data_IF_681127230825
#
_entry.id   IF_681127230825
#
_cell.length_a   1.000
_cell.length_b   1.000
_cell.length_c   1.000
_cell.angle_alpha   90.00
_cell.angle_beta   90.00
_cell.angle_gamma   90.00
#
_symmetry.space_group_name_H-M   'P 1'
#
loop_
_entity.id
_entity.type
_entity.pdbx_description
1 polymer ?
#
# COMPACT_ATOMS: atom_id res chain seq x y z
N UNK A 1 26.46 11.35 -19.94
CA UNK A 1 24.84 10.80 -20.18
C UNK A 1 23.98 10.76 -19.34
N UNK A 2 23.53 11.98 -19.20
CA UNK A 2 22.40 12.54 -18.49
C UNK A 2 21.64 13.31 -18.79
N UNK A 3 20.77 13.57 -19.16
CA UNK A 3 19.42 14.70 -19.07
C UNK A 3 18.25 13.99 -18.45
N UNK A 4 18.35 15.23 -17.35
CA UNK A 4 17.52 15.54 -16.27
C UNK A 4 16.41 16.13 -17.92
N UNK A 5 15.18 15.62 -17.90
CA UNK A 5 14.36 16.24 -18.72
C UNK A 5 13.99 17.67 -17.77
N UNK A 6 14.09 18.59 -18.28
CA UNK A 6 13.82 20.16 -17.94
C UNK A 6 12.52 20.50 -18.60
N UNK A 7 11.41 19.87 -18.06
CA UNK A 7 10.28 20.72 -18.70
C UNK A 7 10.42 22.35 -18.38
N UNK A 8 10.48 23.07 -19.54
CA UNK A 8 10.34 24.82 -19.20
C UNK A 8 8.79 24.74 -19.67
N UNK A 9 7.51 25.15 -18.84
CA UNK A 9 6.69 25.93 -18.79
C UNK A 9 7.06 27.07 -19.02
N UNK A 10 6.73 27.94 -19.65
CA UNK A 10 6.46 29.33 -20.41
C UNK A 10 5.34 29.78 -19.66
N UNK A 11 4.34 30.10 -18.66
CA UNK A 11 3.45 30.80 -18.69
C UNK A 11 3.16 31.80 -18.89
N UNK A 12 2.26 32.48 -19.34
CA UNK A 12 2.05 33.84 -19.87
C UNK A 12 0.35 33.47 -19.78
N UNK A 13 -0.10 33.66 -18.59
CA UNK A 13 -1.59 34.12 -18.29
C UNK A 13 -1.63 34.64 -17.02
N UNK A 14 -2.28 35.77 -16.87
CA UNK A 14 -3.51 36.43 -15.54
C UNK A 14 -4.51 35.37 -14.99
N UNK A 15 -4.80 34.84 -14.03
CA UNK A 15 -5.83 33.64 -13.65
C UNK A 15 -5.63 32.99 -12.67
N UNK A 16 -6.36 32.92 -11.37
CA UNK A 16 -5.68 31.98 -10.48
C UNK A 16 -5.92 30.66 -10.83
N UNK A 17 -5.21 29.57 -11.53
CA UNK A 17 -4.74 28.54 -11.75
C UNK A 17 -4.39 28.02 -10.29
N UNK A 18 -4.48 27.30 -9.51
CA UNK A 18 -3.71 26.49 -8.26
C UNK A 18 -3.29 25.42 -9.44
N UNK A 19 -1.75 25.26 -9.43
CA UNK A 19 -1.41 23.52 -9.75
C UNK A 19 -2.37 22.54 -9.58
N UNK A 20 -3.09 21.98 -10.00
CA UNK A 20 -3.66 20.21 -10.00
C UNK A 20 -2.28 19.65 -10.28
N UNK A 21 -1.53 19.09 -8.66
CA UNK A 21 -0.14 18.10 -8.77
C UNK A 21 -0.82 17.11 -9.06
N UNK A 22 -0.22 16.44 -10.60
CA UNK A 22 -0.95 15.55 -10.46
C UNK A 22 -0.36 13.76 -10.03
N UNK A 23 -1.36 13.34 -9.40
CA UNK A 23 -1.17 12.14 -8.36
C UNK A 23 -0.12 11.12 -8.87
N UNK A 24 0.53 11.32 -9.90
CA UNK A 24 2.16 10.88 -10.14
C UNK A 24 3.21 11.12 -9.50
N UNK A 25 3.21 12.76 -9.40
CA UNK A 25 4.43 12.93 -8.63
C UNK A 25 4.75 12.54 -7.02
N UNK A 26 3.90 11.44 -6.31
CA UNK A 26 4.08 10.57 -4.82
C UNK A 26 4.51 9.65 -5.31
N UNK A 27 3.98 9.11 -5.94
CA UNK A 27 4.27 6.74 -6.51
C UNK A 27 5.44 6.25 -6.32
N UNK A 28 6.40 7.45 -6.80
CA UNK A 28 7.79 6.71 -7.31
C UNK A 28 8.73 6.50 -7.20
N UNK A 29 8.42 6.60 -5.62
CA UNK A 29 10.00 6.04 -4.99
C UNK A 29 9.95 4.96 -4.01
N UNK A 30 8.20 4.66 -3.71
CA UNK A 30 8.02 3.38 -2.71
C UNK A 30 6.85 3.06 -3.27
N UNK A 31 6.55 1.94 -3.65
CA UNK A 31 5.30 1.46 -3.98
C UNK A 31 4.93 0.47 -2.96
N UNK A 32 3.80 -0.01 -2.72
CA UNK A 32 3.00 -0.92 -2.27
C UNK A 32 1.61 -1.15 -2.71
N UNK A 33 1.56 -2.65 -2.85
CA UNK A 33 0.14 -2.92 -3.52
C UNK A 33 -0.21 -4.31 -2.39
N UNK A 34 -1.68 -3.99 -2.16
CA UNK A 34 -1.82 -5.08 -1.49
C UNK A 34 -2.72 -5.83 -2.69
N UNK A 35 -2.15 -7.36 -2.74
CA UNK A 35 -2.43 -8.16 -3.73
C UNK A 35 -3.02 -9.71 -3.47
N UNK A 36 -3.27 -10.19 -1.87
CA UNK A 36 -4.55 -10.76 -1.20
C UNK A 36 -4.84 -10.02 0.18
N UNK A 37 -6.38 -9.74 0.44
CA UNK A 37 -7.27 -10.47 -0.33
C UNK A 37 -7.41 -10.28 -1.73
N UNK A 38 -8.40 -11.14 -2.62
CA UNK A 38 -8.99 -10.26 -3.52
C UNK A 38 -10.25 -9.00 -3.11
N UNK A 39 -10.31 -8.36 -3.89
CA UNK A 39 -11.70 -7.52 -3.70
C UNK A 39 -13.12 -7.91 -3.84
N UNK A 40 -13.57 -8.00 -2.65
CA UNK A 40 -14.50 -8.23 -2.09
C UNK A 40 -14.61 -10.06 -1.95
N UNK A 41 -13.40 -10.43 -1.60
CA UNK A 41 -13.34 -11.83 -1.26
C UNK A 41 -14.21 -12.15 0.46
N UNK A 42 -15.22 -13.33 0.76
CA UNK A 42 -16.21 -13.26 1.27
C UNK A 42 -15.41 -14.49 2.53
N UNK A 43 -15.50 -14.73 3.72
CA UNK A 43 -15.17 -15.74 4.26
C UNK A 43 -16.33 -16.32 5.86
N UNK A 44 -16.01 -17.21 6.23
CA UNK A 44 -17.21 -17.73 7.55
C UNK A 44 -16.36 -16.82 8.75
N UNK A 45 -16.88 -16.63 9.67
CA UNK A 45 -16.32 -16.37 11.05
C UNK A 45 -16.04 -18.18 11.68
N UNK A 46 -15.22 -17.95 12.38
CA UNK A 46 -13.90 -17.25 12.92
C UNK A 46 -13.39 -17.51 11.68
N UNK A 47 -12.84 -16.79 10.81
CA UNK A 47 -11.70 -16.87 9.53
C UNK A 47 -10.38 -16.64 9.73
N UNK A 48 -9.78 -16.80 8.79
CA UNK A 48 -7.98 -17.01 8.68
C UNK A 48 -8.04 -16.15 7.38
N UNK A 49 -7.38 -14.82 7.29
CA UNK A 49 -7.34 -14.42 5.94
C UNK A 49 -5.91 -14.26 5.72
N UNK A 50 -5.35 -14.25 4.72
CA UNK A 50 -4.16 -14.01 4.26
C UNK A 50 -4.06 -13.14 3.93
N UNK A 51 -3.26 -12.36 3.80
CA UNK A 51 -2.81 -10.71 3.74
C UNK A 51 -1.74 -10.84 3.20
N UNK A 52 -1.29 -10.30 1.53
CA UNK A 52 -0.28 -10.61 0.95
C UNK A 52 -0.07 -8.82 0.59
N UNK A 53 0.99 -8.33 0.17
CA UNK A 53 1.74 -7.38 -0.38
C UNK A 53 2.68 -7.17 -0.98
N UNK A 54 3.01 -7.00 -2.46
CA UNK A 54 3.86 -6.52 -2.80
C UNK A 54 4.71 -5.21 -2.71
N UNK A 55 6.17 -4.87 -2.43
CA UNK A 55 6.34 -3.43 -1.69
C UNK A 55 7.67 -3.47 -2.14
N UNK A 56 7.82 -2.35 -3.30
CA UNK A 56 9.25 -2.54 -3.61
C UNK A 56 9.33 -0.48 -3.97
N UNK A 57 10.97 -0.43 -4.04
CA UNK A 57 11.50 0.80 -3.66
C UNK A 57 12.47 0.87 -5.04
N UNK A 58 12.22 2.14 -5.83
CA UNK A 58 13.00 2.47 -6.68
C UNK A 58 14.89 3.19 -6.16
N UNK A 59 14.73 3.65 -4.79
CA UNK A 59 15.65 4.56 -4.40
C UNK A 59 16.79 3.21 -3.78
N UNK A 60 17.90 3.63 -4.67
CA UNK A 60 19.38 2.11 -4.30
C UNK A 60 19.72 2.19 -3.00
N UNK A 61 19.64 0.99 -2.49
CA UNK A 61 20.62 1.12 -1.43
C UNK A 61 19.28 1.62 0.30
N UNK A 62 18.11 1.69 -0.47
CA UNK A 62 16.83 2.28 0.98
C UNK A 62 16.25 1.04 0.79
N UNK A 63 16.14 -0.10 1.01
CA UNK A 63 15.45 -1.34 0.79
C UNK A 63 14.16 -1.08 2.14
N UNK A 64 12.61 -1.41 1.60
CA UNK A 64 11.80 -1.77 2.23
C UNK A 64 12.46 -2.56 3.70
N UNK A 65 12.19 -1.39 4.67
CA UNK A 65 12.28 -2.05 6.05
C UNK A 65 10.75 -2.81 6.56
N UNK A 66 9.99 -2.84 6.28
CA UNK A 66 8.39 -3.16 6.92
C UNK A 66 7.48 -2.77 6.11
N UNK A 67 6.48 -3.81 6.28
CA UNK A 67 5.23 -3.38 5.54
C UNK A 67 4.21 -3.91 6.86
N UNK A 68 2.98 -2.95 6.98
CA UNK A 68 2.51 -2.71 8.22
C UNK A 68 1.21 -3.39 7.31
N UNK A 69 0.09 -4.35 8.75
CA UNK A 69 -1.16 -4.62 7.44
C UNK A 69 -2.70 -4.10 8.70
N UNK A 70 -3.26 -3.24 7.89
CA UNK A 70 -4.04 -2.74 8.76
C UNK A 70 -5.69 -3.21 8.41
N UNK A 71 -6.69 -3.15 9.37
CA UNK A 71 -8.07 -3.26 9.37
C UNK A 71 -8.65 -1.51 9.56
N UNK A 72 -8.42 -0.68 8.41
CA UNK A 72 -9.41 0.33 8.99
C UNK A 72 -8.11 1.08 9.04
N UNK A 73 -8.24 1.76 10.51
CA UNK A 73 -7.09 2.39 11.27
C UNK A 73 -6.20 1.64 12.61
N UNK A 74 -6.96 -0.21 12.74
CA UNK A 74 -6.52 -0.81 13.17
C UNK A 74 -5.33 -1.56 13.16
N UNK A 75 -4.14 -1.43 13.27
CA UNK A 75 -2.72 -2.67 12.90
C UNK A 75 -3.48 -3.89 13.34
N UNK A 76 -3.21 -4.68 12.44
CA UNK A 76 -3.58 -6.58 12.25
C UNK A 76 -1.99 -6.49 12.19
N UNK A 77 -1.33 -6.27 12.06
CA UNK A 77 0.40 -6.62 12.30
C UNK A 77 1.26 -6.23 11.44
N UNK A 78 2.92 -6.69 11.50
CA UNK A 78 3.86 -6.11 10.60
C UNK A 78 4.71 -7.11 10.25
N UNK A 79 5.05 -6.94 8.89
CA UNK A 79 6.12 -8.16 8.49
C UNK A 79 7.60 -7.31 7.82
N UNK A 80 8.83 -7.52 8.79
CA UNK A 80 10.34 -7.04 8.70
C UNK A 80 10.31 -7.23 7.47
N UNK A 81 11.03 -6.27 6.76
CA UNK A 81 11.98 -6.65 5.23
C UNK A 81 13.27 -6.06 5.36
N UNK A 82 14.19 -6.40 4.46
CA UNK A 82 13.76 -6.68 3.24
C UNK A 82 13.67 -7.88 2.66
N UNK A 83 12.48 -8.45 1.85
CA UNK A 83 12.55 -9.19 1.33
C UNK A 83 12.78 -9.86 0.12
N UNK A 84 13.32 -10.78 -0.35
CA UNK A 84 13.79 -11.02 -1.55
C UNK A 84 12.92 -11.08 -2.86
N UNK A 85 11.83 -11.52 -2.28
CA UNK A 85 10.46 -11.49 -3.92
C UNK A 85 9.56 -10.58 -3.42
N UNK A 86 10.01 -9.27 -2.78
CA UNK A 86 8.74 -8.30 -2.72
C UNK A 86 8.09 -8.94 -1.88
N UNK A 87 7.87 -9.25 -1.62
CA UNK A 87 6.51 -10.74 -1.43
C UNK A 87 6.04 -10.21 0.26
N UNK A 88 5.32 -9.38 1.28
CA UNK A 88 4.74 -9.25 2.49
C UNK A 88 3.68 -10.18 2.36
N UNK A 89 3.86 -11.22 3.70
CA UNK A 89 2.82 -12.59 4.10
C UNK A 89 2.57 -12.29 5.02
N UNK A 90 1.00 -12.15 5.40
CA UNK A 90 0.90 -12.39 6.91
C UNK A 90 -0.88 -12.65 7.44
N UNK A 91 -0.78 -14.23 8.22
CA UNK A 91 -1.81 -14.54 8.38
C UNK A 91 -2.75 -13.55 9.08
N UNK A 92 -3.88 -13.18 9.28
CA UNK A 92 -5.12 -12.41 9.80
C UNK A 92 -5.87 -13.78 10.38
N UNK A 93 -5.61 -14.10 11.69
CA UNK A 93 -6.78 -15.25 12.31
C UNK A 93 -7.52 -14.72 12.86
N UNK A 94 -8.37 -15.01 13.63
CA UNK A 94 -9.24 -15.28 14.38
C UNK A 94 -10.55 -13.73 14.08
N UNK A 95 -10.98 -13.39 12.98
CA UNK A 95 -11.37 -12.42 12.09
C UNK A 95 -13.00 -12.95 12.80
N UNK A 96 -13.77 -11.94 13.65
CA UNK A 96 -15.26 -12.27 13.83
C UNK A 96 -15.77 -11.82 12.20
N UNK A 97 -17.21 -11.73 12.31
CA UNK A 97 -18.20 -11.34 11.27
C UNK A 97 -18.27 -10.08 11.13
N UNK A 98 -17.66 -9.52 9.65
CA UNK A 98 -17.89 -7.88 9.85
C UNK A 98 -17.33 -8.02 8.29
N UNK A 99 -17.43 -6.07 7.87
CA UNK A 99 -16.96 -6.12 6.47
C UNK A 99 -15.88 -5.25 6.97
N UNK A 100 -14.72 -5.41 6.31
CA UNK A 100 -13.15 -4.91 6.86
C UNK A 100 -12.58 -4.46 5.07
N UNK A 101 -12.30 -3.30 5.25
CA UNK A 101 -11.29 -2.30 4.77
C UNK A 101 -9.89 -2.93 5.03
N UNK A 102 -9.16 -3.55 3.94
CA UNK A 102 -7.56 -4.06 4.42
C UNK A 102 -6.92 -3.11 4.00
N UNK A 103 -5.79 -2.89 4.32
CA UNK A 103 -4.57 -1.92 3.72
C UNK A 103 -3.46 -2.35 4.03
N UNK A 104 -2.05 -2.20 3.17
CA UNK A 104 -1.04 -2.53 3.58
C UNK A 104 -0.24 -1.01 3.61
N UNK A 105 0.84 -0.93 4.67
CA UNK A 105 1.61 0.20 4.43
C UNK A 105 2.74 -0.05 4.52
N UNK A 106 4.05 0.03 3.56
CA UNK A 106 5.30 -0.04 3.52
C UNK A 106 6.31 1.17 4.05
N UNK A 107 7.72 0.92 4.33
CA UNK A 107 8.04 1.58 4.89
C UNK A 107 9.83 1.62 4.68
N UNK A 108 10.51 2.01 3.84
CA UNK A 108 11.99 1.96 3.83
C UNK A 108 13.09 2.27 5.37
N UNK A 109 14.04 2.06 4.91
CA UNK A 109 15.12 2.48 5.99
C UNK A 109 15.33 4.01 5.99
N UNK A 110 14.64 4.59 5.34
CA UNK A 110 14.86 6.39 5.71
C UNK A 110 13.23 6.73 6.33
N UNK A 111 12.56 5.76 6.45
CA UNK A 111 11.40 6.09 6.95
C UNK A 111 10.15 6.93 5.83
N UNK A 112 10.87 6.66 4.51
CA UNK A 112 9.39 7.12 3.36
C UNK A 112 8.78 5.99 3.44
N UNK A 113 7.25 6.51 3.10
CA UNK A 113 6.00 5.27 3.23
C UNK A 113 5.22 5.38 2.08
N UNK A 114 4.75 4.48 1.70
CA UNK A 114 3.35 4.74 0.96
C UNK A 114 2.11 3.88 1.38
N UNK A 115 0.87 3.89 1.01
CA UNK A 115 0.05 3.12 1.16
C UNK A 115 -0.66 2.85 0.24
N UNK A 116 -1.15 1.36 0.20
CA UNK A 116 -1.99 0.29 -0.89
C UNK A 116 -3.32 1.13 -0.76
N UNK A 117 -4.02 0.65 -1.68
CA UNK A 117 -5.42 0.60 -2.04
C UNK A 117 -6.06 -0.06 -1.33
N UNK A 118 -7.53 0.33 -0.78
CA UNK A 118 -7.88 -0.58 0.26
C UNK A 118 -8.37 -1.60 -0.71
N UNK A 119 -8.61 -3.07 0.11
CA UNK A 119 -9.30 -4.37 -0.18
C UNK A 119 -10.41 -4.36 1.04
N UNK A 120 -11.45 -4.05 0.30
CA UNK A 120 -12.59 -4.77 0.55
C UNK A 120 -12.94 -5.92 0.78
N UNK A 121 -13.50 -6.56 2.25
CA UNK A 121 -13.75 -7.94 2.25
C UNK A 121 -15.04 -8.32 3.29
N UNK A 122 -15.78 -9.14 3.36
CA UNK A 122 -16.78 -9.54 4.58
C UNK A 122 -16.50 -11.32 4.89
N UNK A 123 -17.25 -10.75 6.17
CA UNK A 123 -16.89 -12.24 6.71
C UNK A 123 -18.02 -12.50 7.04
N UNK A 124 -18.81 -13.63 7.09
CA UNK A 124 -20.17 -13.98 7.21
C UNK A 124 -20.19 -14.31 8.59
N UNK A 125 -21.21 -14.21 9.12
CA UNK A 125 -21.85 -14.96 10.86
C UNK A 125 -22.23 -16.46 10.18
N UNK A 126 -21.96 -17.70 10.67
CA UNK A 126 -22.31 -18.89 10.88
C UNK A 126 -24.08 -18.74 11.10
N UNK A 127 -24.85 -19.45 10.24
CA UNK A 127 -26.22 -19.41 10.40
C UNK A 127 -26.47 -20.11 12.13
#
# INVERSE_FOLDING_TARGET
MGEKASVTLLFVALGLFAPVSPAWAKKDKLEVTLTAPAAGALYNAPAAVVLSAIAQTTQKNHPIAKVEFFQGANLIGAVAGPRRDDQYTLNWTGVAAGNYAVTAKATNDKGDTDLSDPVSITVNALP
#
